data_IF_631739151930
#
_entry.id   IF_631739151930
#
_cell.length_a   1.000
_cell.length_b   1.000
_cell.length_c   1.000
_cell.angle_alpha   90.00
_cell.angle_beta   90.00
_cell.angle_gamma   90.00
#
_symmetry.space_group_name_H-M   'P 1'
#
loop_
_entity.id
_entity.type
_entity.pdbx_description
1 polymer ?
#
# COMPACT_ATOMS: atom_id res chain seq x y z
N UNK A 1 36.86 -23.64 -13.02
CA UNK A 1 35.78 -23.26 -13.06
C UNK A 1 35.59 -22.82 -13.15
N UNK A 2 35.13 -21.19 -13.80
CA UNK A 2 34.69 -20.15 -13.98
C UNK A 2 33.23 -20.07 -13.08
N UNK A 3 33.28 -19.48 -12.14
CA UNK A 3 32.10 -18.90 -11.59
C UNK A 3 31.19 -17.59 -12.42
N UNK A 4 30.45 -17.63 -12.93
CA UNK A 4 29.45 -16.66 -13.70
C UNK A 4 28.93 -15.68 -12.38
N UNK A 5 29.24 -14.44 -12.76
CA UNK A 5 28.92 -13.46 -12.26
C UNK A 5 27.48 -13.35 -11.97
N UNK A 6 27.04 -13.30 -10.74
CA UNK A 6 25.88 -13.02 -9.92
C UNK A 6 25.45 -11.81 -10.44
N UNK A 7 24.24 -11.97 -11.56
CA UNK A 7 23.80 -10.70 -12.05
C UNK A 7 22.64 -10.23 -11.11
N UNK A 8 22.74 -9.19 -9.92
CA UNK A 8 21.97 -8.89 -9.50
C UNK A 8 20.49 -7.96 -10.09
N UNK A 9 20.01 -8.00 -10.47
CA UNK A 9 18.54 -7.38 -11.25
C UNK A 9 18.27 -6.52 -10.31
N UNK A 10 19.11 -5.26 -10.63
CA UNK A 10 18.28 -3.75 -9.79
C UNK A 10 16.75 -3.86 -9.62
N UNK A 11 16.63 -3.78 -8.21
CA UNK A 11 15.21 -3.83 -7.58
C UNK A 11 14.31 -3.15 -8.55
N UNK A 12 13.23 -3.53 -8.76
CA UNK A 12 11.95 -3.44 -9.97
C UNK A 12 11.32 -2.55 -8.97
N UNK A 13 10.76 -1.47 -9.89
CA UNK A 13 9.79 -0.54 -9.42
C UNK A 13 8.83 -0.89 -8.51
N UNK A 14 9.18 -0.25 -6.78
CA UNK A 14 8.41 -0.81 -5.90
C UNK A 14 6.84 -1.40 -6.07
N UNK A 15 6.55 -2.98 -6.65
CA UNK A 15 5.11 -2.97 -6.69
C UNK A 15 3.54 -2.64 -6.01
N UNK A 16 4.45 -2.66 -4.73
CA UNK A 16 3.43 -2.21 -3.11
C UNK A 16 3.08 -0.35 -3.57
N UNK A 17 2.05 -0.32 -2.75
CA UNK A 17 1.51 1.30 -2.63
C UNK A 17 2.29 1.80 -1.74
N UNK A 18 3.15 3.81 -2.06
CA UNK A 18 3.97 4.17 -1.25
C UNK A 18 3.22 5.01 -0.48
N UNK A 19 2.01 4.97 -0.70
CA UNK A 19 1.23 5.62 0.37
C UNK A 19 -0.03 5.12 0.79
N UNK A 20 -0.41 5.04 1.88
CA UNK A 20 -1.89 4.08 2.53
C UNK A 20 -2.66 5.49 3.43
N UNK A 21 -3.99 5.72 3.28
CA UNK A 21 -4.78 6.97 4.12
C UNK A 21 -5.98 5.72 3.85
N UNK A 22 -6.38 6.27 5.16
CA UNK A 22 -8.64 5.56 5.40
C UNK A 22 -8.81 6.69 5.22
N UNK A 23 -9.93 6.98 4.63
CA UNK A 23 -10.90 7.99 4.89
C UNK A 23 -12.01 7.44 5.51
N UNK A 24 -12.41 7.79 6.80
CA UNK A 24 -13.56 7.94 7.71
C UNK A 24 -14.42 8.48 7.18
N UNK A 25 -15.24 8.15 6.63
CA UNK A 25 -17.04 8.49 6.26
C UNK A 25 -17.91 9.37 6.87
N UNK A 26 -17.45 8.21 8.12
CA UNK A 26 -18.66 8.93 9.42
C UNK A 26 -18.24 10.33 10.14
N UNK A 27 -16.67 10.07 9.90
CA UNK A 27 -16.19 11.28 10.57
C UNK A 27 -15.98 12.42 9.37
N UNK A 28 -15.87 12.46 8.74
CA UNK A 28 -15.14 12.97 7.60
C UNK A 28 -14.06 13.40 7.34
N UNK A 29 -12.78 12.44 7.71
CA UNK A 29 -11.65 12.51 8.12
C UNK A 29 -10.54 11.80 7.33
N UNK A 30 -9.71 12.36 7.30
CA UNK A 30 -8.45 11.27 6.77
C UNK A 30 -7.37 11.28 7.52
N UNK A 31 -6.46 9.85 7.52
CA UNK A 31 -5.84 9.08 8.54
C UNK A 31 -4.75 8.40 7.76
N UNK A 32 -3.62 8.60 8.31
CA UNK A 32 -2.04 7.97 7.90
C UNK A 32 -2.21 6.68 8.62
N UNK A 33 -2.24 5.49 8.80
CA UNK A 33 -2.76 4.81 9.24
C UNK A 33 -0.91 3.80 9.31
N UNK A 34 -0.81 3.00 10.52
CA UNK A 34 0.66 2.46 10.71
C UNK A 34 0.28 1.36 9.87
N UNK A 35 1.20 0.65 8.56
CA UNK A 35 1.33 0.10 7.43
C UNK A 35 2.36 -1.19 7.69
N UNK A 36 1.81 -2.46 7.42
CA UNK A 36 2.87 -3.32 7.53
C UNK A 36 2.83 -4.01 6.14
N UNK A 37 3.25 -4.44 5.02
CA UNK A 37 3.48 -5.01 4.13
C UNK A 37 4.31 -6.24 4.25
N UNK A 38 2.87 -7.64 4.14
CA UNK A 38 3.53 -9.45 4.43
C UNK A 38 3.69 -9.66 3.10
N UNK A 39 4.64 -10.01 2.54
CA UNK A 39 5.18 -11.32 1.55
C UNK A 39 4.58 -12.65 1.87
N UNK A 40 4.73 -13.38 0.66
CA UNK A 40 4.48 -14.94 0.64
C UNK A 40 6.13 -15.73 1.84
N UNK A 41 5.64 -16.40 2.71
CA UNK A 41 6.86 -16.80 3.57
C UNK A 41 7.42 -16.01 4.65
N UNK A 42 6.87 -14.86 4.91
CA UNK A 42 6.93 -13.66 6.24
C UNK A 42 6.26 -13.84 7.15
N UNK A 43 6.67 -14.26 8.55
CA UNK A 43 5.68 -14.03 9.32
C UNK A 43 5.01 -12.70 9.88
N UNK A 44 3.62 -13.12 9.95
CA UNK A 44 2.96 -12.01 10.54
C UNK A 44 3.14 -11.53 11.45
N UNK A 45 3.12 -10.11 11.72
CA UNK A 45 3.64 -9.21 12.45
C UNK A 45 2.88 -9.41 13.77
N UNK A 46 4.02 -9.76 15.12
CA UNK A 46 3.36 -10.42 16.02
C UNK A 46 3.08 -9.22 17.26
N UNK A 47 3.26 -8.16 16.91
CA UNK A 47 3.12 -6.36 17.49
C UNK A 47 2.21 -6.11 17.29
N UNK A 48 1.64 -6.50 16.04
CA UNK A 48 0.03 -5.66 15.83
C UNK A 48 -1.53 -6.58 16.32
N UNK A 49 -2.18 -5.71 17.16
CA UNK A 49 -3.40 -6.65 17.93
C UNK A 49 -4.60 -6.88 17.38
N UNK A 50 -5.05 -8.05 17.35
CA UNK A 50 -5.53 -9.16 16.58
C UNK A 50 -6.83 -8.72 15.75
N UNK A 51 -7.64 -7.79 16.97
CA UNK A 51 -8.94 -7.01 16.52
C UNK A 51 -8.74 -5.32 16.25
N UNK A 52 -7.70 -5.25 15.35
CA UNK A 52 -7.47 -3.46 15.33
C UNK A 52 -6.75 -3.18 13.45
N UNK A 53 -7.08 -3.89 12.65
CA UNK A 53 -6.05 -3.69 11.65
C UNK A 53 -7.17 -4.06 9.91
N UNK A 54 -6.79 -3.67 9.39
CA UNK A 54 -8.06 -3.99 7.98
C UNK A 54 -6.37 -5.03 7.31
N UNK A 55 -6.90 -6.09 7.00
CA UNK A 55 -6.13 -6.60 6.01
C UNK A 55 -6.56 -6.06 4.61
N UNK A 56 -5.59 -5.79 3.62
CA UNK A 56 -5.62 -5.59 2.43
C UNK A 56 -4.88 -6.64 1.95
N UNK A 57 -5.62 -7.57 0.63
CA UNK A 57 -4.75 -8.71 -0.25
C UNK A 57 -4.50 -7.92 -1.57
N UNK A 58 -3.85 -7.91 -2.12
CA UNK A 58 -2.93 -6.89 -3.08
C UNK A 58 -2.26 -8.08 -4.49
N UNK A 59 -2.96 -7.91 -5.21
CA UNK A 59 -2.79 -8.60 -6.55
C UNK A 59 -1.02 -8.61 -6.89
N UNK A 60 -0.58 -9.56 -7.50
CA UNK A 60 0.98 -9.45 -7.92
C UNK A 60 1.65 -8.27 -8.38
N UNK A 61 0.78 -7.51 -8.61
CA UNK A 61 1.14 -6.00 -9.85
C UNK A 61 0.77 -5.12 -8.51
N UNK A 62 0.38 -5.54 -7.24
CA UNK A 62 0.24 -4.41 -6.51
C UNK A 62 -1.06 -3.39 -6.65
N UNK A 63 -1.28 -3.39 -7.62
CA UNK A 63 -2.71 -2.55 -8.05
C UNK A 63 -3.67 -2.97 -7.96
N UNK A 64 -3.96 -4.14 -8.26
CA UNK A 64 -4.93 -4.68 -8.41
C UNK A 64 -5.58 -5.07 -6.14
N UNK A 65 -6.69 -4.79 -6.16
CA UNK A 65 -7.10 -4.96 -5.15
C UNK A 65 -7.68 -6.63 -4.91
N UNK A 66 -7.39 -7.98 -4.60
CA UNK A 66 -8.09 -9.20 -5.09
C UNK A 66 -8.95 -9.53 -3.40
N UNK A 67 -8.93 -8.59 -1.97
CA UNK A 67 -9.83 -8.51 -0.85
C UNK A 67 -9.09 -7.34 -0.11
N UNK A 68 -10.45 -7.15 0.71
CA UNK A 68 -10.24 -6.23 1.69
C UNK A 68 -11.15 -7.11 2.90
N UNK A 69 -10.34 -6.41 4.08
CA UNK A 69 -10.76 -7.80 5.41
C UNK A 69 -10.87 -6.69 6.66
N UNK A 70 -11.86 -5.75 7.25
CA UNK A 70 -11.81 -5.33 8.67
C UNK A 70 -11.64 -6.45 9.58
N UNK A 71 -10.81 -6.58 10.58
CA UNK A 71 -10.85 -7.27 11.85
C UNK A 71 -11.19 -6.24 13.14
N UNK A 72 -11.66 -5.00 12.78
CA UNK A 72 -11.58 -3.80 13.72
C UNK A 72 -12.89 -4.01 13.86
N UNK A 73 -13.58 -4.24 14.99
CA UNK A 73 -14.72 -4.01 15.48
C UNK A 73 -14.99 -2.14 15.54
N UNK A 74 -14.01 -1.08 15.57
CA UNK A 74 -14.48 0.13 15.45
C UNK A 74 -14.32 0.78 14.30
N UNK A 75 -14.05 -0.07 13.37
CA UNK A 75 -13.83 0.56 11.88
C UNK A 75 -14.79 -0.69 10.86
N UNK A 76 -15.73 0.15 9.62
CA UNK A 76 -15.58 -1.07 8.93
C UNK A 76 -15.90 -0.65 7.81
N UNK A 77 -15.15 -1.37 6.47
CA UNK A 77 -14.44 -1.07 5.25
C UNK A 77 -15.84 -0.72 4.33
N UNK A 78 -15.79 0.16 3.27
CA UNK A 78 -17.13 0.09 2.68
C UNK A 78 -16.18 0.61 1.08
N UNK A 79 -14.80 0.61 1.30
CA UNK A 79 -14.24 0.44 -0.59
C UNK A 79 -13.05 0.54 -0.29
N UNK A 80 -12.07 -0.07 -1.36
CA UNK A 80 -10.89 0.15 -0.96
C UNK A 80 -10.07 0.25 -2.86
N UNK A 81 -9.34 0.94 -3.05
CA UNK A 81 -8.95 0.96 -4.44
C UNK A 81 -7.15 1.26 -4.30
N UNK A 82 -6.76 1.27 -5.13
CA UNK A 82 -5.21 1.32 -5.43
C UNK A 82 -5.55 2.93 -6.85
N UNK A 83 -4.54 3.47 -6.64
CA UNK A 83 -4.55 4.42 -7.41
C UNK A 83 -3.11 5.30 -8.16
N UNK A 84 -2.70 5.72 -8.89
CA UNK A 84 -1.55 6.22 -9.25
C UNK A 84 -1.67 8.00 -8.24
N UNK A 85 -0.20 7.84 -7.54
CA UNK A 85 -0.52 9.49 -6.98
C UNK A 85 -0.52 10.81 -8.15
N UNK A 86 -1.39 11.74 -7.88
CA UNK A 86 -0.41 12.58 -8.68
C UNK A 86 0.54 13.19 -8.51
N UNK A 87 1.24 13.09 -10.28
CA UNK A 87 2.46 13.69 -10.34
C UNK A 87 2.37 14.90 -10.24
N UNK A 88 3.45 15.89 -9.22
CA UNK A 88 3.58 17.26 -8.81
C UNK A 88 4.45 17.50 -9.67
N UNK A 89 4.00 17.97 -11.14
CA UNK A 89 5.13 18.80 -11.83
C UNK A 89 6.16 19.37 -11.14
N UNK A 90 6.48 19.59 -10.67
CA UNK A 90 7.84 20.20 -10.14
C UNK A 90 9.14 20.20 -11.45
N UNK A 91 8.80 21.51 -11.79
CA UNK A 91 9.54 22.00 -13.19
C UNK A 91 10.52 21.28 -12.92
N UNK A 92 10.68 20.48 -14.38
CA UNK A 92 12.04 19.45 -14.35
C UNK A 92 13.18 19.61 -14.45
N UNK A 93 14.32 20.25 -13.96
CA UNK A 93 15.49 21.06 -14.96
C UNK A 93 16.18 19.67 -15.87
N UNK A 94 17.07 20.53 -16.54
CA UNK A 94 17.50 19.44 -18.00
C UNK A 94 18.02 18.07 -17.38
N UNK A 95 17.43 16.90 -17.16
CA UNK A 95 18.22 16.05 -17.17
C UNK A 95 17.47 14.71 -16.31
N UNK A 96 15.95 14.78 -15.90
CA UNK A 96 15.68 13.83 -15.17
C UNK A 96 14.39 13.11 -16.05
N UNK A 97 14.42 11.91 -16.28
CA UNK A 97 13.87 11.07 -17.12
C UNK A 97 13.55 9.59 -15.70
N UNK A 98 12.81 10.25 -14.91
CA UNK A 98 11.91 9.07 -14.04
C UNK A 98 10.78 9.23 -13.56
N UNK A 99 10.04 8.66 -15.03
CA UNK A 99 8.45 8.60 -14.36
C UNK A 99 8.42 7.36 -13.22
N UNK A 100 8.49 7.92 -12.12
CA UNK A 100 8.69 6.68 -11.15
C UNK A 100 6.57 7.08 -10.73
N UNK A 101 6.00 6.21 -10.92
CA UNK A 101 4.32 6.78 -10.85
C UNK A 101 4.29 5.83 -9.70
N UNK A 102 4.39 6.87 -8.47
CA UNK A 102 3.98 6.22 -7.06
C UNK A 102 2.32 5.57 -6.83
N UNK A 103 1.99 4.44 -6.26
CA UNK A 103 0.93 4.12 -6.02
C UNK A 103 0.19 4.33 -4.43
N UNK A 104 -0.74 4.44 -4.39
CA UNK A 104 -2.05 5.26 -3.26
C UNK A 104 -3.26 4.44 -2.77
N UNK A 105 -2.88 3.49 -1.74
CA UNK A 105 -4.03 2.73 -1.59
C UNK A 105 -4.64 3.57 -0.73
N UNK A 106 -6.20 3.89 -0.98
CA UNK A 106 -7.25 4.56 -0.55
C UNK A 106 -7.83 3.34 0.44
N UNK A 107 -8.63 3.45 1.87
CA UNK A 107 -9.37 2.40 2.18
C UNK A 107 -10.20 3.55 2.59
N UNK A 108 -11.49 3.32 2.37
CA UNK A 108 -13.03 3.99 2.64
C UNK A 108 -13.56 3.13 3.98
N UNK A 109 -14.22 3.82 4.83
CA UNK A 109 -15.17 2.70 5.78
C UNK A 109 -16.30 4.54 6.59
N UNK A 110 -16.08 3.43 7.76
CA UNK A 110 -17.36 4.02 8.86
C UNK A 110 -16.47 3.77 10.30
N UNK A 111 -16.22 4.51 10.78
CA UNK A 111 -15.94 4.30 12.63
C UNK A 111 -17.49 3.78 13.06
N UNK A 112 -17.39 2.69 13.99
CA UNK A 112 -18.46 2.25 14.71
C UNK A 112 -18.53 3.39 15.55
N UNK A 113 -19.82 3.52 15.84
CA UNK A 113 -20.04 4.88 17.06
C UNK A 113 -19.92 4.51 18.42
#
# INVERSE_FOLDING_TARGET
MQQSPSTTTPPGPSTVPQFVVIHDQLQQCWKHPVVHYVFEGEPFPSDVPKDSYVLVNLGEDGESIVDVNSLSHKFQVTNCKVSSTPQMNATAGPGGKESNTSLMLTIEGMSAK
#
